data_IF_574630140318
#
_entry.id   IF_574630140318
#
_cell.length_a   1.000
_cell.length_b   1.000
_cell.length_c   1.000
_cell.angle_alpha   90.00
_cell.angle_beta   90.00
_cell.angle_gamma   90.00
#
_symmetry.space_group_name_H-M   'P 1'
#
loop_
_entity.id
_entity.type
_entity.pdbx_description
1 polymer ?
#
# COMPACT_ATOMS: atom_id res chain seq x y z
N UNK A 1 -0.77 -21.11 1.32
CA UNK A 1 -0.66 -21.32 0.09
C UNK A 1 -1.36 -21.40 -1.03
N UNK A 2 -1.24 -20.63 -2.39
CA UNK A 2 -1.94 -20.32 -3.24
C UNK A 2 -2.21 -22.16 -4.34
N UNK A 3 -3.24 -22.83 -4.34
CA UNK A 3 -3.12 -23.71 -5.40
C UNK A 3 -2.69 -23.58 -6.59
N UNK A 4 -2.91 -22.70 -7.07
CA UNK A 4 -2.37 -22.18 -8.72
C UNK A 4 -2.17 -20.82 -8.88
N UNK A 5 -0.85 -20.55 -8.33
CA UNK A 5 -0.38 -18.78 -8.05
C UNK A 5 -0.47 -18.39 -9.59
N UNK A 6 -0.27 -19.24 -11.20
CA UNK A 6 -0.11 -18.79 -11.89
C UNK A 6 -1.17 -18.32 -12.43
N UNK A 7 -2.26 -18.56 -12.37
CA UNK A 7 -4.06 -18.41 -12.71
C UNK A 7 -4.32 -16.84 -11.53
N UNK A 8 -4.31 -17.70 -10.53
CA UNK A 8 -4.82 -16.87 -9.09
C UNK A 8 -4.24 -15.22 -8.79
N UNK A 9 -2.90 -15.23 -9.34
CA UNK A 9 -2.73 -13.70 -9.02
C UNK A 9 -2.74 -12.57 -10.20
N UNK A 10 -2.83 -12.88 -11.47
CA UNK A 10 -3.53 -11.81 -12.28
C UNK A 10 -4.83 -12.20 -12.39
N UNK A 11 -6.01 -12.75 -12.09
CA UNK A 11 -6.99 -12.67 -11.51
C UNK A 11 -7.15 -11.73 -10.38
N UNK A 12 -7.13 -12.13 -9.48
CA UNK A 12 -6.96 -11.29 -7.71
C UNK A 12 -6.53 -9.81 -8.33
N UNK A 13 -5.20 -10.01 -8.66
CA UNK A 13 -4.97 -8.49 -8.90
C UNK A 13 -5.81 -7.59 -9.74
N UNK A 14 -6.13 -8.26 -10.78
CA UNK A 14 -7.03 -6.99 -11.89
C UNK A 14 -7.65 -6.71 -11.45
N UNK A 15 -9.00 -8.01 -10.35
CA UNK A 15 -10.30 -8.27 -9.95
C UNK A 15 -10.14 -7.03 -8.85
N UNK A 16 -9.47 -6.77 -8.11
CA UNK A 16 -9.08 -6.14 -6.73
C UNK A 16 -9.06 -4.91 -7.30
N UNK A 17 -8.70 -4.59 -8.12
CA UNK A 17 -8.35 -3.24 -8.76
C UNK A 17 -9.11 -2.29 -9.29
N UNK A 18 -10.29 -3.52 -10.36
CA UNK A 18 -11.48 -3.12 -10.89
C UNK A 18 -12.15 -2.68 -9.80
N UNK A 19 -12.45 -3.44 -8.94
CA UNK A 19 -13.16 -3.43 -7.83
C UNK A 19 -13.19 -1.95 -6.69
N UNK A 20 -11.45 -1.95 -6.29
CA UNK A 20 -11.49 -0.54 -5.63
C UNK A 20 -11.68 -0.06 -6.30
N UNK A 21 -11.70 0.32 -7.51
CA UNK A 21 -11.78 1.40 -8.49
C UNK A 21 -13.28 2.28 -9.07
N UNK A 22 -13.67 0.70 -8.70
CA UNK A 22 -15.17 1.36 -9.08
C UNK A 22 -15.76 1.77 -7.61
N UNK A 23 -15.64 1.51 -6.56
CA UNK A 23 -15.97 1.89 -5.35
C UNK A 23 -15.58 3.60 -5.15
N UNK A 24 -14.08 4.04 -5.63
CA UNK A 24 -13.46 5.01 -5.26
C UNK A 24 -14.53 5.98 -6.17
N UNK A 25 -14.38 5.88 -7.97
CA UNK A 25 -15.42 6.55 -8.57
C UNK A 25 -17.11 6.47 -8.00
N UNK A 26 -17.60 5.66 -7.27
CA UNK A 26 -19.01 5.66 -7.22
C UNK A 26 -19.26 6.63 -6.02
N UNK A 27 -17.97 6.32 -4.96
CA UNK A 27 -18.09 7.08 -3.61
C UNK A 27 -17.79 9.02 -3.98
N UNK A 28 -16.83 9.26 -5.38
CA UNK A 28 -16.59 10.40 -5.76
C UNK A 28 -17.88 11.02 -5.91
N UNK A 29 -18.49 10.16 -6.91
CA UNK A 29 -19.78 11.21 -7.51
C UNK A 29 -21.04 10.94 -6.29
N UNK A 30 -20.92 10.34 -5.50
CA UNK A 30 -21.90 10.31 -4.54
C UNK A 30 -21.74 11.30 -3.22
N UNK A 31 -20.54 11.48 -3.22
CA UNK A 31 -20.21 12.95 -2.16
C UNK A 31 -20.08 13.88 -3.13
N UNK A 32 -20.13 14.11 -4.48
CA UNK A 32 -20.11 15.30 -5.26
C UNK A 32 -21.81 15.51 -4.82
N UNK A 33 -22.74 14.66 -5.48
CA UNK A 33 -23.75 14.83 -5.23
C UNK A 33 -24.77 14.83 -3.75
N UNK A 34 -24.35 15.09 -2.99
CA UNK A 34 -25.04 14.73 -1.67
C UNK A 34 -24.34 15.71 -0.59
N UNK A 35 -22.61 16.09 -0.91
CA UNK A 35 -22.69 16.83 0.25
C UNK A 35 -22.14 18.41 -0.34
N UNK A 36 -22.49 19.74 0.25
CA UNK A 36 -22.33 20.69 0.20
C UNK A 36 -20.56 21.16 -0.09
N UNK A 37 -20.38 21.98 -1.36
CA UNK A 37 -19.03 21.80 -1.84
C UNK A 37 -17.88 22.59 -0.73
N UNK A 38 -18.42 23.43 0.36
CA UNK A 38 -17.75 24.23 1.19
C UNK A 38 -17.70 23.46 2.22
N UNK A 39 -18.48 22.49 2.33
CA UNK A 39 -18.16 21.27 4.07
C UNK A 39 -17.07 20.50 2.99
N UNK A 40 -17.06 19.76 2.23
CA UNK A 40 -16.26 18.84 1.35
C UNK A 40 -14.70 18.97 1.44
N UNK A 41 -14.51 20.76 1.35
CA UNK A 41 -13.18 21.09 1.43
C UNK A 41 -12.56 21.73 2.82
N UNK A 42 -13.46 21.82 3.82
CA UNK A 42 -12.99 21.86 4.71
C UNK A 42 -12.24 20.36 5.53
N UNK A 43 -11.14 19.94 5.37
CA UNK A 43 -10.69 18.96 5.53
C UNK A 43 -10.35 18.52 7.69
N UNK A 44 -10.49 19.55 8.60
CA UNK A 44 -11.14 19.29 9.58
C UNK A 44 -11.97 19.01 10.08
N UNK A 45 -13.35 19.49 9.15
CA UNK A 45 -14.43 19.11 9.42
C UNK A 45 -15.15 20.41 10.43
N UNK A 46 -14.59 21.71 10.69
CA UNK A 46 -14.74 22.83 11.93
C UNK A 46 -15.98 23.35 11.89
N UNK A 47 -16.56 23.37 10.13
CA UNK A 47 -17.66 23.42 9.79
C UNK A 47 -19.18 22.71 10.13
N UNK A 48 -18.38 21.24 10.75
CA UNK A 48 -19.51 20.00 11.49
C UNK A 48 -19.16 19.87 13.03
N UNK A 49 -18.68 21.16 13.41
CA UNK A 49 -17.80 21.17 14.83
C UNK A 49 -16.95 19.97 15.09
N UNK A 50 -15.80 19.68 14.34
CA UNK A 50 -15.37 19.06 14.16
C UNK A 50 -15.23 17.17 14.20
N UNK A 51 -16.65 17.35 13.56
CA UNK A 51 -16.99 15.72 12.73
C UNK A 51 -16.53 15.55 11.31
N UNK A 52 -16.25 14.16 11.96
CA UNK A 52 -15.47 13.79 10.48
C UNK A 52 -17.02 13.70 9.35
N UNK A 53 -16.64 14.17 7.85
CA UNK A 53 -17.72 15.09 6.80
C UNK A 53 -18.02 13.59 6.50
N UNK A 54 -17.09 12.43 6.44
CA UNK A 54 -17.82 10.86 5.81
C UNK A 54 -18.30 10.01 6.88
N UNK A 55 -17.85 10.27 7.89
CA UNK A 55 -18.42 9.77 8.99
C UNK A 55 -20.06 10.08 9.61
N UNK A 56 -20.69 11.54 9.01
CA UNK A 56 -21.84 12.27 9.02
C UNK A 56 -23.09 11.59 7.82
N UNK A 57 -22.56 11.06 6.94
CA UNK A 57 -23.23 10.55 5.93
C UNK A 57 -23.58 8.91 6.28
N UNK A 58 -22.82 8.32 7.29
CA UNK A 58 -22.84 6.79 7.26
C UNK A 58 -23.63 6.51 8.33
N UNK A 59 -24.72 5.17 7.48
CA UNK A 59 -26.13 4.80 8.60
C UNK A 59 -26.11 3.58 9.19
N UNK A 60 -25.32 3.30 9.99
CA UNK A 60 -26.84 3.60 11.14
C UNK A 60 -26.26 4.23 12.13
N UNK A 61 -25.09 4.65 12.15
CA UNK A 61 -24.33 5.54 12.94
C UNK A 61 -22.72 5.84 12.38
N UNK A 62 -22.53 7.40 12.80
CA UNK A 62 -21.14 8.03 12.63
C UNK A 62 -19.88 7.22 13.47
N UNK A 63 -20.32 6.51 14.48
CA UNK A 63 -19.42 5.25 14.90
C UNK A 63 -18.75 4.53 14.36
N UNK A 64 -19.63 3.77 13.65
CA UNK A 64 -19.30 2.64 12.87
C UNK A 64 -18.30 3.07 11.41
N UNK A 65 -17.99 4.16 11.06
CA UNK A 65 -17.30 4.33 10.43
C UNK A 65 -16.15 4.68 11.15
N UNK A 66 -15.68 5.71 12.58
CA UNK A 66 -14.72 5.58 13.26
C UNK A 66 -14.21 4.30 13.65
N UNK A 67 -14.78 3.54 14.08
CA UNK A 67 -14.44 2.26 14.51
C UNK A 67 -13.75 1.64 13.76
N UNK A 68 -14.46 1.72 12.20
CA UNK A 68 -14.21 0.95 11.40
C UNK A 68 -12.73 1.31 10.34
N UNK A 69 -12.70 2.52 10.42
CA UNK A 69 -11.37 3.47 9.73
C UNK A 69 -10.38 3.30 10.57
N UNK A 70 -10.49 3.08 11.96
CA UNK A 70 -9.49 2.58 13.31
C UNK A 70 -8.58 1.70 12.93
N UNK A 71 -9.80 0.82 12.75
CA UNK A 71 -9.62 -0.39 12.81
C UNK A 71 -8.52 -1.18 11.34
N UNK A 72 -9.40 -0.97 10.41
CA UNK A 72 -8.94 -1.20 8.97
C UNK A 72 -7.16 -0.42 9.08
N UNK A 73 -6.80 1.08 9.28
CA UNK A 73 -6.09 1.99 9.34
C UNK A 73 -4.42 0.76 10.31
N UNK A 74 -4.95 0.92 11.15
CA UNK A 74 -4.49 -0.26 12.29
C UNK A 74 -3.78 -1.73 11.42
N UNK A 75 -4.81 -2.25 11.14
CA UNK A 75 -4.32 -3.78 10.45
C UNK A 75 -3.74 -3.29 9.26
N UNK A 76 -3.86 -2.49 8.78
CA UNK A 76 -2.97 -2.18 7.49
C UNK A 76 -1.68 -1.51 8.13
N UNK A 77 -1.41 -0.90 9.27
CA UNK A 77 -0.15 -0.95 9.87
C UNK A 77 0.75 -1.89 10.40
N UNK A 78 -0.38 -2.51 10.82
CA UNK A 78 0.40 -3.80 11.27
C UNK A 78 0.85 -4.82 10.38
N UNK A 79 0.69 -4.92 8.88
CA UNK A 79 0.73 -5.80 7.66
C UNK A 79 1.53 -5.30 7.38
N UNK A 80 2.09 -3.28 7.03
CA UNK A 80 3.29 -3.16 6.85
C UNK A 80 4.42 -3.48 7.87
N UNK A 81 4.10 -3.25 9.15
CA UNK A 81 5.42 -3.35 9.85
C UNK A 81 6.07 -4.59 9.95
N UNK A 82 5.25 -5.69 9.58
CA UNK A 82 5.72 -7.27 9.69
C UNK A 82 6.02 -7.52 8.22
N UNK A 83 5.83 -7.08 7.28
CA UNK A 83 6.04 -7.48 5.66
C UNK A 83 7.12 -6.54 5.29
N UNK A 84 7.33 -5.61 6.00
CA UNK A 84 8.94 -4.74 5.39
C UNK A 84 9.78 -5.68 5.91
N UNK A 85 9.87 -5.50 7.05
CA UNK A 85 11.52 -6.22 7.59
C UNK A 85 12.21 -7.56 6.90
N UNK A 86 10.22 -8.59 5.95
CA UNK A 86 10.49 -9.76 5.90
C UNK A 86 11.09 -9.53 4.29
N UNK A 87 10.42 -8.59 3.56
CA UNK A 87 11.05 -8.22 2.45
C UNK A 87 12.87 -8.13 1.95
N UNK A 88 12.97 -6.92 3.10
CA UNK A 88 14.29 -6.80 3.56
C UNK A 88 15.23 -8.14 3.49
N UNK A 89 14.85 -8.50 4.60
CA UNK A 89 15.12 -9.94 4.61
C UNK A 89 15.99 -10.90 3.61
N UNK A 90 14.50 -11.14 2.99
CA UNK A 90 14.45 -11.41 1.02
C UNK A 90 15.71 -11.00 0.52
N UNK A 91 15.64 -9.70 0.44
CA UNK A 91 16.76 -9.06 -0.49
C UNK A 91 18.24 -9.29 0.02
N UNK A 92 18.42 -9.47 1.46
CA UNK A 92 19.76 -9.35 2.31
C UNK A 92 20.06 -11.33 1.90
N UNK A 93 19.23 -12.10 1.75
CA UNK A 93 19.40 -13.74 1.91
C UNK A 93 20.08 -13.82 -0.06
N UNK A 94 19.47 -13.03 -0.80
CA UNK A 94 19.82 -12.97 -2.05
C UNK A 94 21.44 -12.51 -2.36
N UNK A 95 21.79 -11.96 -1.24
CA UNK A 95 23.64 -11.90 -1.21
C UNK A 95 24.30 -10.66 -2.30
N UNK A 96 22.75 -9.85 -2.81
CA UNK A 96 23.35 -8.47 -4.12
C UNK A 96 24.04 -7.77 -3.41
N UNK A 97 23.60 -7.58 -2.45
CA UNK A 97 24.06 -6.30 -1.77
C UNK A 97 25.36 -6.26 -0.61
N UNK A 98 25.81 -6.48 -0.56
CA UNK A 98 27.33 -6.88 0.48
C UNK A 98 26.77 -5.82 1.80
N UNK A 99 26.19 -5.06 1.72
CA UNK A 99 26.09 -3.85 3.31
C UNK A 99 24.83 -4.02 3.70
N UNK A 100 24.12 -5.35 2.72
CA UNK A 100 22.61 -5.88 3.63
C UNK A 100 23.21 -7.22 4.74
N UNK A 101 24.10 -7.63 4.42
CA UNK A 101 24.27 -8.93 5.25
C UNK A 101 23.58 -9.16 6.27
N UNK A 102 23.62 -7.85 7.51
CA UNK A 102 23.50 -7.98 8.92
C UNK A 102 21.99 -8.22 8.93
N UNK A 103 21.05 -7.76 7.98
CA UNK A 103 20.09 -8.17 7.89
C UNK A 103 19.24 -9.66 6.94
N UNK A 104 20.26 -10.13 7.15
CA UNK A 104 20.17 -11.99 6.43
C UNK A 104 19.50 -12.70 8.34
N UNK A 105 19.93 -12.27 9.21
CA UNK A 105 19.99 -12.89 10.38
C UNK A 105 18.52 -12.91 10.84
N UNK A 106 18.37 -14.20 11.57
CA UNK A 106 16.87 -14.06 12.21
C UNK A 106 17.15 -14.92 13.12
N UNK A 107 15.99 -14.67 14.49
CA UNK A 107 15.79 -14.99 15.54
C UNK A 107 15.35 -16.68 15.26
N UNK A 108 15.38 -17.32 16.35
CA UNK A 108 14.96 -18.49 16.62
C UNK A 108 13.43 -18.90 16.05
N UNK A 109 12.77 -17.83 15.87
CA UNK A 109 11.17 -17.93 15.43
C UNK A 109 11.22 -17.73 13.93
N UNK A 110 12.28 -17.76 13.41
CA UNK A 110 12.31 -17.23 11.98
C UNK A 110 11.76 -15.53 11.60
N UNK A 111 11.75 -14.60 12.59
CA UNK A 111 11.88 -13.61 12.49
C UNK A 111 12.88 -12.30 11.95
N UNK A 112 12.74 -11.22 11.41
CA UNK A 112 13.56 -10.76 11.13
C UNK A 112 14.31 -9.33 11.66
N UNK A 113 14.29 -10.06 13.04
CA UNK A 113 14.36 -8.69 14.42
C UNK A 113 14.90 -7.11 14.09
N UNK A 114 16.40 -7.75 13.33
CA UNK A 114 17.24 -6.18 13.18
C UNK A 114 16.58 -5.61 11.71
N UNK A 115 15.64 -5.97 10.33
CA UNK A 115 15.00 -5.61 9.84
C UNK A 115 13.97 -4.73 10.40
N UNK A 116 12.63 -5.76 11.36
CA UNK A 116 11.72 -4.74 12.06
C UNK A 116 12.68 -3.40 13.03
N UNK A 117 13.35 -3.09 14.31
CA UNK A 117 14.04 -2.39 14.50
C UNK A 117 14.15 -0.69 13.51
N UNK A 118 14.83 -1.46 12.05
CA UNK A 118 14.88 -0.41 11.42
C UNK A 118 13.83 0.16 10.63
N UNK A 119 12.49 -0.86 10.33
CA UNK A 119 11.32 -0.14 10.23
C UNK A 119 11.07 0.68 10.91
N UNK A 120 10.51 0.35 12.23
CA UNK A 120 10.28 0.78 13.23
C UNK A 120 11.15 2.34 13.31
N UNK A 121 12.05 2.46 13.65
CA UNK A 121 12.64 3.73 13.82
C UNK A 121 12.51 4.55 12.52
N UNK A 122 12.19 4.08 11.40
CA UNK A 122 12.57 4.99 10.25
C UNK A 122 10.48 5.23 10.47
N UNK A 123 10.02 4.61 10.81
CA UNK A 123 8.58 4.65 10.83
C UNK A 123 8.53 5.97 11.69
N UNK A 124 9.22 6.00 12.40
CA UNK A 124 8.70 6.61 14.16
C UNK A 124 9.27 8.27 13.47
N UNK A 125 10.22 8.47 12.57
CA UNK A 125 11.13 9.30 12.78
C UNK A 125 9.78 9.78 11.11
N UNK A 126 9.31 9.32 10.16
CA UNK A 126 8.10 9.65 9.64
C UNK A 126 7.20 10.20 10.34
N UNK A 127 6.70 9.84 11.60
CA UNK A 127 5.45 10.08 12.52
C UNK A 127 5.65 11.26 13.16
N UNK A 128 7.25 11.63 13.73
CA UNK A 128 7.79 12.82 14.13
C UNK A 128 8.05 13.89 13.55
N UNK A 129 8.06 13.81 12.09
CA UNK A 129 7.89 15.08 11.39
C UNK A 129 6.45 15.54 11.10
N UNK A 130 5.27 14.49 11.81
CA UNK A 130 3.92 15.20 11.66
C UNK A 130 3.06 15.80 10.86
N UNK A 131 3.56 16.11 9.48
CA UNK A 131 3.05 16.13 8.17
C UNK A 131 2.33 15.23 7.24
N UNK A 132 1.58 14.73 7.73
CA UNK A 132 0.95 13.35 6.72
C UNK A 132 0.59 13.70 5.54
N UNK A 133 0.54 14.77 5.01
CA UNK A 133 0.41 15.43 3.39
C UNK A 133 1.62 15.33 2.84
N UNK A 134 2.57 15.51 3.59
CA UNK A 134 4.08 15.44 2.81
C UNK A 134 4.55 13.88 3.31
N UNK A 135 4.32 13.11 3.95
CA UNK A 135 4.45 11.81 4.03
C UNK A 135 3.61 10.86 3.05
N UNK A 136 2.83 11.18 2.58
CA UNK A 136 2.07 10.67 1.62
C UNK A 136 2.54 10.71 0.70
N UNK A 137 2.75 12.29 -0.09
CA UNK A 137 3.81 12.24 -1.01
C UNK A 137 5.08 11.93 -1.68
N UNK A 138 5.97 11.75 -0.19
CA UNK A 138 7.04 10.72 -0.55
C UNK A 138 7.00 9.62 -0.70
N UNK A 139 5.35 9.13 -0.32
CA UNK A 139 5.43 7.46 -0.12
C UNK A 139 4.70 7.31 -1.72
N UNK A 140 3.76 8.09 -2.18
CA UNK A 140 3.31 7.78 -3.41
C UNK A 140 4.60 7.96 -4.66
N UNK A 141 5.69 8.82 -4.22
CA UNK A 141 6.99 9.02 -5.21
C UNK A 141 7.80 7.54 -5.38
N UNK A 142 8.12 6.60 -3.87
CA UNK A 142 8.48 5.59 -3.92
C UNK A 142 7.68 4.26 -4.65
N UNK A 143 6.51 4.43 -4.37
CA UNK A 143 5.77 3.45 -5.35
C UNK A 143 5.57 3.87 -6.52
N UNK A 144 5.31 4.71 -6.93
CA UNK A 144 5.25 5.63 -8.33
C UNK A 144 6.83 4.57 -9.38
N UNK A 145 7.67 4.94 -8.51
CA UNK A 145 9.45 4.70 -8.93
C UNK A 145 9.73 3.17 -9.51
N UNK A 146 8.55 2.28 -8.11
CA UNK A 146 8.73 0.98 -8.14
C UNK A 146 7.91 0.60 -9.80
N UNK A 147 6.94 0.82 -9.50
CA UNK A 147 5.92 0.75 -10.65
C UNK A 147 7.03 1.01 -12.13
N UNK A 148 7.03 1.89 -12.14
CA UNK A 148 7.72 2.71 -13.17
C UNK A 148 8.96 1.78 -13.29
N UNK A 149 9.65 1.29 -12.85
CA UNK A 149 11.07 0.20 -12.78
C UNK A 149 10.55 -1.02 -13.44
N UNK A 150 9.76 -1.73 -12.46
CA UNK A 150 8.95 -2.87 -12.97
C UNK A 150 8.20 -2.73 -14.74
N UNK A 151 7.23 -2.04 -14.91
CA UNK A 151 7.41 -1.58 -16.15
C UNK A 151 8.49 -1.48 -17.41
N UNK A 152 9.71 -0.63 -17.06
CA UNK A 152 10.46 -0.32 -17.77
C UNK A 152 10.88 -2.26 -17.88
N UNK A 153 11.49 -2.79 -16.92
CA UNK A 153 12.45 -3.51 -16.98
C UNK A 153 11.38 -4.90 -18.02
N UNK A 154 10.15 -5.24 -17.93
CA UNK A 154 9.11 -6.14 -18.49
C UNK A 154 9.60 -5.67 -19.70
N UNK A 155 9.37 -3.96 -20.33
CA UNK A 155 9.39 -3.63 -21.77
C UNK A 155 10.80 -4.10 -22.60
N UNK A 156 11.83 -3.95 -21.53
CA UNK A 156 13.10 -4.14 -22.07
C UNK A 156 13.38 -5.12 -22.61
N UNK A 157 12.81 -5.97 -21.53
CA UNK A 157 12.84 -7.72 -21.39
C UNK A 157 12.51 -8.22 -22.70
N UNK A 158 11.32 -8.08 -22.92
CA UNK A 158 10.67 -7.87 -24.32
C UNK A 158 11.42 -7.53 -25.74
N UNK A 159 11.55 -6.08 -25.31
CA UNK A 159 12.20 -5.83 -26.54
C UNK A 159 13.61 -6.44 -26.93
N UNK A 160 14.61 -6.76 -25.75
CA UNK A 160 15.78 -6.95 -26.12
C UNK A 160 15.76 -8.40 -26.61
N UNK A 161 14.53 -9.43 -26.14
CA UNK A 161 14.24 -10.74 -26.75
C UNK A 161 15.61 -11.47 -25.31
N UNK A 162 15.24 -11.54 -23.93
CA UNK A 162 15.89 -11.89 -23.17
C UNK A 162 15.81 -13.92 -23.22
N UNK A 163 16.60 -14.49 -22.86
CA UNK A 163 16.63 -15.43 -23.34
C UNK A 163 15.54 -16.30 -22.21
N UNK A 164 15.21 -16.30 -21.12
CA UNK A 164 14.82 -16.81 -20.19
C UNK A 164 12.98 -15.97 -20.01
N UNK A 165 12.96 -14.76 -20.82
CA UNK A 165 11.68 -13.74 -20.97
C UNK A 165 10.69 -14.54 -21.72
N UNK A 166 9.46 -14.84 -20.99
CA UNK A 166 8.60 -15.85 -21.78
C UNK A 166 7.42 -15.82 -21.05
N UNK A 167 6.39 -14.08 -21.45
CA UNK A 167 5.16 -14.23 -20.32
C UNK A 167 4.28 -15.04 -20.52
N UNK A 168 3.58 -15.83 -20.12
CA UNK A 168 2.35 -16.39 -20.59
C UNK A 168 0.54 -16.03 -20.28
N UNK A 169 0.97 -14.55 -20.21
CA UNK A 169 -0.05 -14.07 -19.76
C UNK A 169 -0.83 -13.80 -21.18
N UNK A 170 -2.15 -13.90 -21.04
CA UNK A 170 -3.00 -13.68 -22.62
C UNK A 170 -2.59 -12.19 -23.05
N UNK A 171 -2.95 -11.36 -22.00
CA UNK A 171 -3.03 -9.78 -22.89
C UNK A 171 -1.98 -8.93 -22.23
N UNK A 172 -0.58 -9.39 -21.85
CA UNK A 172 0.72 -9.07 -22.24
C UNK A 172 0.98 -8.32 -23.25
N UNK A 173 1.35 -7.35 -23.51
CA UNK A 173 2.59 -6.94 -24.52
C UNK A 173 3.63 -6.05 -24.63
#
# INVERSE_FOLDING_TARGET
DLKNPQQSIPKGTIAATLTTSFIYFSLAFVFGAAIDGNVLRDKNGQSMGGSMVVASLSWPSAWVLLIGSFLSTFGAALQCLCSAPRLLQSIAKDDVIPLLRPFKKVTKNNEPFLGLIITTVIAELAILMGAMDSIAAVVDFFFLMCYAFVNIICTLHSLLGAPNWRPRFKYYH
#
